data_IF_596166613593
#
_entry.id   IF_596166613593
#
_cell.length_a   1.000
_cell.length_b   1.000
_cell.length_c   1.000
_cell.angle_alpha   90.00
_cell.angle_beta   90.00
_cell.angle_gamma   90.00
#
_symmetry.space_group_name_H-M   'P 1'
#
loop_
_entity.id
_entity.type
_entity.pdbx_description
1 polymer ?
#
# COMPACT_ATOMS: atom_id res chain seq x y z
N UNK A 1 -8.49 1.24 30.79
CA UNK A 1 -9.58 0.26 31.21
C UNK A 1 -10.16 0.46 29.94
N UNK A 2 -10.10 0.67 28.52
CA UNK A 2 -11.53 1.34 27.47
C UNK A 2 -11.18 0.33 26.14
N UNK A 3 -10.21 -0.67 26.00
CA UNK A 3 -10.24 -1.38 24.75
C UNK A 3 -11.19 -2.38 24.53
N UNK A 4 -11.44 -3.04 25.60
CA UNK A 4 -12.92 -3.91 25.12
C UNK A 4 -14.23 -3.24 24.69
N UNK A 5 -14.31 -1.81 24.78
CA UNK A 5 -15.69 -1.58 24.22
C UNK A 5 -15.63 -1.05 22.44
N UNK A 6 -14.32 -0.50 22.06
CA UNK A 6 -14.40 -0.83 20.82
C UNK A 6 -14.19 -1.63 19.94
N UNK A 7 -13.40 -2.71 20.72
CA UNK A 7 -13.49 -4.06 19.73
C UNK A 7 -14.69 -4.55 19.25
N UNK A 8 -15.59 -4.60 20.55
CA UNK A 8 -16.64 -5.00 20.13
C UNK A 8 -17.70 -4.08 19.32
N UNK A 9 -17.68 -2.90 19.53
CA UNK A 9 -18.33 -2.28 18.25
C UNK A 9 -17.84 -2.50 17.11
N UNK A 10 -16.45 -2.76 16.31
CA UNK A 10 -15.85 -3.27 15.58
C UNK A 10 -16.36 -4.44 14.98
N UNK A 11 -16.52 -5.26 15.76
CA UNK A 11 -17.07 -6.43 15.51
C UNK A 11 -18.24 -6.83 14.77
N UNK A 12 -19.20 -5.71 15.36
CA UNK A 12 -20.78 -5.72 15.07
C UNK A 12 -20.98 -4.90 13.63
N UNK A 13 -20.11 -4.19 13.67
CA UNK A 13 -19.65 -3.25 12.55
C UNK A 13 -19.17 -4.31 11.35
N UNK A 14 -18.58 -4.95 11.86
CA UNK A 14 -18.08 -6.13 10.35
C UNK A 14 -18.76 -6.79 10.21
N UNK A 15 -19.25 -7.14 11.29
CA UNK A 15 -20.69 -8.56 11.06
C UNK A 15 -21.91 -8.16 9.98
N UNK A 16 -21.86 -6.78 10.62
CA UNK A 16 -23.34 -5.88 9.53
C UNK A 16 -23.41 -6.15 8.02
N UNK A 17 -22.24 -6.13 7.46
CA UNK A 17 -21.44 -5.65 5.87
C UNK A 17 -22.30 -6.82 5.60
N UNK A 18 -23.12 -6.69 4.35
CA UNK A 18 -23.65 -7.94 3.61
C UNK A 18 -22.74 -8.36 2.53
N UNK A 19 -22.03 -9.54 2.61
CA UNK A 19 -20.86 -10.41 2.02
C UNK A 19 -21.51 -10.42 0.25
N UNK A 20 -21.37 -10.00 -0.89
CA UNK A 20 -21.48 -10.38 -2.19
C UNK A 20 -21.67 -11.65 -2.04
N UNK A 21 -22.42 -12.19 -3.10
CA UNK A 21 -23.52 -13.34 -2.99
C UNK A 21 -21.92 -14.22 -4.03
N UNK A 22 -21.53 -13.61 -4.54
CA UNK A 22 -19.73 -14.29 -5.64
C UNK A 22 -18.97 -14.72 -4.55
N UNK A 23 -18.55 -13.90 -3.25
CA UNK A 23 -17.72 -14.40 -2.37
C UNK A 23 -17.86 -15.47 -1.71
N UNK A 24 -16.76 -16.90 -1.03
CA UNK A 24 -17.29 -17.92 -0.27
C UNK A 24 -17.04 -17.34 1.04
N UNK A 25 -17.62 -18.08 1.78
CA UNK A 25 -17.37 -18.44 3.35
C UNK A 25 -16.32 -17.82 3.88
N UNK A 26 -15.61 -18.78 2.45
CA UNK A 26 -13.56 -18.44 3.40
C UNK A 26 -13.02 -17.05 3.31
N UNK A 27 -13.44 -16.58 1.88
CA UNK A 27 -13.06 -15.33 1.30
C UNK A 27 -13.41 -14.29 2.26
N UNK A 28 -14.40 -14.19 2.55
CA UNK A 28 -15.69 -13.52 3.72
C UNK A 28 -14.86 -13.57 5.08
N UNK A 29 -14.59 -14.08 5.64
CA UNK A 29 -13.62 -14.96 7.04
C UNK A 29 -12.29 -14.08 6.95
N UNK A 30 -11.51 -14.44 5.78
CA UNK A 30 -10.42 -14.13 5.32
C UNK A 30 -10.36 -12.74 4.98
N UNK A 31 -10.94 -11.62 4.76
CA UNK A 31 -11.31 -10.48 4.23
C UNK A 31 -11.35 -10.11 5.52
N UNK A 32 -12.26 -10.20 6.60
CA UNK A 32 -12.10 -9.77 7.54
C UNK A 32 -10.88 -9.49 9.03
N UNK A 33 -10.92 -10.92 9.04
CA UNK A 33 -9.34 -11.58 9.59
C UNK A 33 -8.01 -10.18 9.02
N UNK A 34 -7.66 -10.35 7.59
CA UNK A 34 -7.03 -9.35 7.61
C UNK A 34 -6.94 -7.96 7.71
N UNK A 35 -8.49 -7.50 7.83
CA UNK A 35 -8.47 -5.77 8.16
C UNK A 35 -7.79 -5.85 9.60
N UNK A 36 -8.31 -6.74 10.46
CA UNK A 36 -7.67 -6.83 11.77
C UNK A 36 -6.76 -7.00 11.78
N UNK A 37 -5.80 -7.83 11.26
CA UNK A 37 -4.40 -7.96 11.28
C UNK A 37 -3.63 -6.96 11.06
N UNK A 38 -4.22 -6.41 9.75
CA UNK A 38 -3.38 -5.17 9.60
C UNK A 38 -2.83 -3.65 9.97
N UNK A 39 -4.01 -3.86 11.12
CA UNK A 39 -4.03 -2.71 12.22
C UNK A 39 -2.94 -3.39 13.40
N UNK A 40 -2.42 -4.16 13.27
CA UNK A 40 -1.13 -4.57 13.70
C UNK A 40 -0.06 -4.44 13.53
N UNK A 41 0.97 -3.96 14.62
CA UNK A 41 2.40 -3.84 14.41
C UNK A 41 3.31 -4.91 13.49
N UNK A 42 3.70 -4.92 12.41
CA UNK A 42 4.84 -5.81 11.59
C UNK A 42 4.03 -6.88 11.04
N UNK A 43 3.03 -5.90 10.37
CA UNK A 43 2.12 -7.15 9.58
C UNK A 43 2.77 -6.78 8.21
N UNK A 44 2.79 -8.36 7.73
CA UNK A 44 3.09 -8.59 6.16
C UNK A 44 2.53 -9.85 5.63
N UNK A 45 1.65 -9.33 4.59
CA UNK A 45 0.78 -10.16 3.28
C UNK A 45 1.21 -11.80 3.75
N UNK A 46 2.50 -12.04 3.08
CA UNK A 46 3.21 -12.95 3.43
C UNK A 46 3.15 -14.18 4.87
N UNK A 47 3.27 -13.81 5.81
CA UNK A 47 2.91 -14.06 7.65
C UNK A 47 1.46 -14.14 7.32
N UNK A 48 1.05 -13.06 7.32
CA UNK A 48 -1.07 -13.30 7.09
C UNK A 48 -1.15 -14.90 5.74
N UNK A 49 -0.55 -14.79 4.84
CA UNK A 49 -1.02 -16.23 4.09
C UNK A 49 -0.67 -17.48 5.01
N UNK A 50 0.69 -17.58 5.28
CA UNK A 50 1.24 -18.33 6.08
C UNK A 50 0.26 -18.78 6.88
N UNK A 51 -0.05 -18.50 8.34
CA UNK A 51 -0.71 -18.21 8.94
C UNK A 51 -2.36 -18.85 9.06
N UNK A 52 -3.18 -18.11 7.90
CA UNK A 52 -3.78 -18.68 7.42
C UNK A 52 -4.32 -19.39 6.15
N UNK A 53 -2.54 -20.17 5.98
CA UNK A 53 -2.88 -21.55 4.93
C UNK A 53 -3.35 -21.26 3.85
N UNK A 54 -2.94 -20.18 3.82
CA UNK A 54 -3.13 -19.39 1.99
C UNK A 54 -2.26 -19.02 1.28
N UNK A 55 -2.04 -19.43 -0.22
CA UNK A 55 -1.09 -19.04 -1.03
C UNK A 55 -1.40 -17.85 -1.65
N UNK A 56 -0.04 -16.93 -1.30
CA UNK A 56 0.06 -15.65 -1.49
C UNK A 56 -0.28 -15.07 -3.32
N UNK A 57 -0.61 -16.63 -4.15
CA UNK A 57 -0.65 -16.26 -5.31
C UNK A 57 -2.54 -15.66 -5.31
N UNK A 58 -2.79 -16.94 -4.93
CA UNK A 58 -4.77 -17.43 -4.18
C UNK A 58 -4.83 -15.61 -4.04
N UNK A 59 -4.58 -15.21 -2.71
CA UNK A 59 -4.76 -13.66 -2.26
C UNK A 59 -4.49 -12.71 -2.75
N UNK A 60 -3.13 -12.52 -4.41
CA UNK A 60 -3.49 -11.58 -4.75
C UNK A 60 -4.53 -12.06 -6.11
N UNK A 61 -4.88 -12.75 -6.61
CA UNK A 61 -5.88 -13.35 -7.67
C UNK A 61 -6.99 -13.31 -6.97
N UNK A 62 -7.32 -13.01 -5.45
CA UNK A 62 -8.80 -12.38 -5.29
C UNK A 62 -9.10 -10.71 -4.94
N UNK A 63 -7.74 -10.56 -4.89
CA UNK A 63 -6.91 -8.93 -4.44
C UNK A 63 -7.70 -8.39 -6.14
N UNK A 64 -7.35 -9.19 -6.96
CA UNK A 64 -7.56 -8.83 -8.77
C UNK A 64 -9.52 -8.44 -9.05
N UNK A 65 -10.08 -9.54 -8.08
CA UNK A 65 -11.83 -9.50 -7.96
C UNK A 65 -12.29 -8.30 -7.81
N UNK A 66 -13.10 -7.76 -8.47
CA UNK A 66 -13.53 -6.44 -8.50
C UNK A 66 -14.59 -6.52 -6.67
N UNK A 67 -15.58 -7.27 -6.88
CA UNK A 67 -16.65 -8.13 -5.68
C UNK A 67 -15.93 -8.17 -4.75
N UNK A 68 -14.43 -8.97 -4.24
CA UNK A 68 -13.78 -8.95 -3.10
C UNK A 68 -13.10 -7.57 -2.83
N UNK A 69 -12.73 -6.65 -3.64
CA UNK A 69 -11.87 -5.56 -3.41
C UNK A 69 -12.89 -4.95 -2.84
N UNK A 70 -13.99 -4.40 -3.70
CA UNK A 70 -15.06 -3.83 -3.16
C UNK A 70 -14.96 -4.06 -1.27
N UNK A 71 -15.78 -5.64 -1.19
CA UNK A 71 -15.99 -5.81 0.02
C UNK A 71 -14.79 -5.58 0.68
N UNK A 72 -13.67 -5.84 0.32
CA UNK A 72 -12.62 -5.69 1.50
C UNK A 72 -12.70 -3.92 2.06
N UNK A 73 -12.62 -2.81 0.92
CA UNK A 73 -12.46 -1.79 1.45
C UNK A 73 -13.81 -0.93 2.25
N UNK A 74 -14.96 -1.97 1.90
CA UNK A 74 -16.20 -1.82 2.78
C UNK A 74 -16.05 -2.59 4.79
N UNK A 75 -15.62 -3.51 4.38
CA UNK A 75 -14.76 -3.84 5.80
C UNK A 75 -13.66 -3.20 6.48
N UNK A 76 -12.63 -3.00 5.77
CA UNK A 76 -11.60 -1.48 6.33
C UNK A 76 -12.47 -0.08 6.60
N UNK A 77 -13.48 0.23 5.86
CA UNK A 77 -14.32 1.57 6.04
C UNK A 77 -14.94 1.13 7.69
N UNK A 78 -15.48 -0.14 7.78
CA UNK A 78 -16.60 -0.08 8.78
C UNK A 78 -15.06 -0.51 9.96
N UNK A 79 -14.27 -0.61 9.51
CA UNK A 79 -13.20 -1.33 10.88
C UNK A 79 -12.58 0.16 11.65
N UNK A 80 -12.12 1.32 10.56
CA UNK A 80 -11.94 2.71 11.21
C UNK A 80 -13.31 2.92 11.98
N UNK A 81 -12.93 4.18 12.79
CA UNK A 81 -14.14 4.43 13.50
C UNK A 81 -13.43 6.01 12.48
N UNK A 82 -15.27 6.76 12.60
CA UNK A 82 -15.66 8.03 11.93
C UNK A 82 -14.73 8.98 12.58
N UNK A 83 -14.37 8.79 13.89
CA UNK A 83 -13.72 9.97 14.40
C UNK A 83 -12.14 9.93 13.97
N UNK A 84 -11.77 8.75 13.74
CA UNK A 84 -10.51 8.27 13.52
C UNK A 84 -10.15 9.09 12.54
N UNK A 85 -11.27 8.92 11.31
CA UNK A 85 -11.38 9.34 9.78
C UNK A 85 -11.44 11.07 9.82
N UNK A 86 -12.23 11.62 10.50
CA UNK A 86 -12.45 13.21 10.75
C UNK A 86 -11.16 13.39 11.55
N UNK A 87 -10.42 12.72 11.96
CA UNK A 87 -9.58 13.59 12.61
C UNK A 87 -8.13 13.47 11.77
N UNK A 88 -8.26 12.68 11.52
CA UNK A 88 -6.91 12.19 10.23
C UNK A 88 -7.37 13.31 9.19
N UNK A 89 -8.60 13.73 8.57
CA UNK A 89 -8.93 14.33 7.60
C UNK A 89 -8.66 15.76 7.87
N UNK A 90 -9.21 16.38 9.54
CA UNK A 90 -8.72 17.62 10.25
C UNK A 90 -6.84 17.38 9.89
N UNK A 91 -6.08 17.07 10.57
CA UNK A 91 -4.79 17.06 10.54
C UNK A 91 -4.37 17.15 9.01
N UNK A 92 -4.62 16.43 8.19
CA UNK A 92 -4.16 16.97 6.24
C UNK A 92 -4.72 18.04 5.85
N UNK A 93 -5.98 19.07 6.85
CA UNK A 93 -6.07 20.24 6.35
C UNK A 93 -5.02 21.11 7.04
N UNK A 94 -4.84 20.71 7.98
CA UNK A 94 -3.84 21.41 8.64
C UNK A 94 -2.23 21.31 8.36
N UNK A 95 -1.97 20.13 7.85
CA UNK A 95 -0.74 20.01 7.29
C UNK A 95 -0.90 21.07 5.72
N UNK A 96 -1.66 20.93 5.15
CA UNK A 96 -1.72 21.67 3.83
C UNK A 96 -1.72 22.97 4.21
N UNK A 97 -2.17 23.66 5.03
CA UNK A 97 -2.11 25.18 5.54
C UNK A 97 -0.72 25.35 6.09
N UNK A 98 0.02 23.91 6.44
CA UNK A 98 1.73 24.72 6.33
C UNK A 98 2.32 24.96 5.34
N UNK A 99 1.77 24.54 3.96
CA UNK A 99 2.23 25.03 2.42
C UNK A 99 2.00 26.72 2.51
N UNK A 100 0.92 27.13 3.11
CA UNK A 100 0.44 28.84 2.68
C UNK A 100 1.14 29.62 3.68
N UNK A 101 1.89 28.98 4.50
CA UNK A 101 3.05 29.90 6.15
C UNK A 101 3.89 30.58 4.87
N UNK A 102 4.05 31.82 5.39
CA UNK A 102 5.11 32.52 4.89
C UNK A 102 6.59 31.88 5.73
N UNK A 103 6.43 31.77 6.57
CA UNK A 103 7.37 31.20 7.47
C UNK A 103 8.04 29.76 8.30
N UNK A 104 7.68 28.59 7.25
CA UNK A 104 7.49 27.55 7.91
C UNK A 104 8.74 26.97 8.73
N UNK A 105 8.52 26.51 9.90
CA UNK A 105 9.63 25.58 10.62
C UNK A 105 10.49 24.54 9.93
N UNK A 106 11.16 24.41 10.20
CA UNK A 106 11.65 23.15 9.35
C UNK A 106 11.17 21.59 9.70
N UNK A 107 10.56 21.52 10.77
CA UNK A 107 9.95 20.18 11.40
C UNK A 107 8.21 20.38 10.48
N UNK A 108 8.12 21.24 10.39
CA UNK A 108 7.04 21.66 9.54
C UNK A 108 6.81 21.53 7.99
N UNK A 109 8.18 21.86 7.58
CA UNK A 109 8.67 21.26 5.82
C UNK A 109 8.35 20.12 5.63
N UNK A 110 9.36 18.85 7.03
CA UNK A 110 9.74 17.47 7.08
C UNK A 110 8.39 17.09 6.86
N UNK A 111 7.38 17.38 8.15
CA UNK A 111 6.20 17.27 8.43
C UNK A 111 5.20 17.12 6.84
N UNK A 112 5.39 18.31 6.37
CA UNK A 112 4.45 17.91 4.67
C UNK A 112 5.15 17.50 3.85
N UNK A 113 6.40 17.53 3.82
CA UNK A 113 6.95 16.45 2.32
C UNK A 113 6.83 14.87 2.83
N UNK A 114 6.94 14.64 4.62
CA UNK A 114 6.84 13.11 4.29
C UNK A 114 5.08 12.72 4.38
N UNK A 115 4.16 14.02 4.45
CA UNK A 115 3.07 13.25 4.43
C UNK A 115 1.89 13.72 2.73
N UNK A 116 3.36 14.09 1.93
CA UNK A 116 3.14 14.20 0.42
C UNK A 116 4.21 13.96 -0.35
N UNK A 117 4.81 13.16 0.04
CA UNK A 117 6.05 12.70 -0.46
C UNK A 117 5.48 11.71 -1.65
N UNK A 118 4.63 10.88 -1.87
CA UNK A 118 3.95 10.70 -3.09
C UNK A 118 3.57 11.93 -4.24
N UNK A 119 3.07 12.95 -3.91
CA UNK A 119 3.01 13.91 -4.54
C UNK A 119 4.33 14.05 -5.35
N UNK A 120 5.39 14.71 -4.75
CA UNK A 120 6.78 15.42 -4.68
C UNK A 120 7.32 14.38 -5.51
N UNK A 121 7.49 12.86 -5.42
CA UNK A 121 7.71 11.53 -6.27
C UNK A 121 7.20 12.23 -7.84
N UNK A 122 5.39 12.15 -8.06
CA UNK A 122 5.07 12.22 -9.44
C UNK A 122 5.24 13.38 -9.66
N UNK A 123 5.62 14.34 -9.17
CA UNK A 123 6.23 15.65 -9.83
C UNK A 123 7.84 15.46 -10.07
N UNK A 124 8.44 15.13 -9.73
CA UNK A 124 9.78 14.53 -10.01
C UNK A 124 9.62 13.62 -11.31
N UNK A 125 8.89 12.33 -10.94
CA UNK A 125 8.66 11.74 -12.48
C UNK A 125 8.53 12.47 -13.35
N UNK A 126 7.32 13.29 -13.56
CA UNK A 126 7.08 14.31 -14.50
C UNK A 126 8.05 15.25 -15.01
N UNK A 127 8.47 15.91 -14.02
CA UNK A 127 9.87 16.48 -14.32
C UNK A 127 10.92 15.97 -15.03
N UNK A 128 11.22 14.62 -14.73
CA UNK A 128 11.88 13.66 -15.05
C UNK A 128 11.87 13.21 -16.92
N UNK A 129 10.64 13.11 -17.16
CA UNK A 129 10.23 12.84 -18.31
C UNK A 129 9.98 13.85 -19.59
N UNK A 130 9.85 14.82 -18.66
CA UNK A 130 10.05 16.70 -19.67
C UNK A 130 11.46 16.30 -19.64
N UNK A 131 12.62 16.38 -18.92
CA UNK A 131 13.52 15.99 -19.12
C UNK A 131 14.50 14.98 -20.31
N UNK A 132 13.73 14.32 -20.34
CA UNK A 132 14.47 13.05 -21.29
C UNK A 132 14.64 11.98 -20.83
N UNK A 133 14.78 11.88 -19.25
CA UNK A 133 15.05 10.58 -18.38
C UNK A 133 14.05 9.55 -17.86
N UNK A 134 13.84 9.17 -19.28
CA UNK A 134 12.57 7.70 -18.72
C UNK A 134 13.38 6.73 -18.79
N UNK A 135 12.98 5.82 -17.20
CA UNK A 135 13.53 4.55 -17.21
C UNK A 135 13.45 3.88 -17.84
N UNK A 136 13.19 3.64 -19.23
CA UNK A 136 12.68 2.69 -20.24
C UNK A 136 14.00 2.43 -20.81
N UNK A 137 15.10 2.84 -20.60
CA UNK A 137 16.62 2.29 -21.37
C UNK A 137 17.33 2.24 -19.90
N UNK A 138 17.02 1.24 -18.99
CA UNK A 138 18.31 0.72 -18.16
C UNK A 138 17.79 -1.31 -17.88
N UNK A 139 17.90 -1.82 -19.58
CA UNK A 139 18.59 -3.12 -19.63
C UNK A 139 19.60 -2.51 -19.51
N UNK A 140 20.29 -2.64 -17.98
CA UNK A 140 21.58 -2.71 -18.06
C UNK A 140 21.93 -3.82 -18.14
N UNK A 141 22.70 -4.26 -19.13
CA UNK A 141 23.57 -5.20 -19.68
C UNK A 141 24.37 -5.20 -18.47
N UNK A 142 24.81 -5.52 -17.20
CA UNK A 142 25.11 -5.59 -16.07
C UNK A 142 26.64 -6.47 -16.16
N UNK A 143 27.33 -6.73 -17.62
CA UNK A 143 27.97 -7.87 -17.92
C UNK A 143 29.06 -6.22 -18.28
N UNK A 144 30.51 -6.35 -17.47
CA UNK A 144 32.27 -6.29 -17.18
C UNK A 144 32.10 -6.46 -18.35
N UNK A 145 33.04 -5.37 -18.37
CA UNK A 145 34.50 -5.53 -19.85
C UNK A 145 34.45 -7.06 -20.43
N UNK A 146 35.02 -7.43 -19.34
CA UNK A 146 35.75 -8.59 -19.47
C UNK A 146 35.13 -10.02 -19.81
N UNK A 147 33.51 -9.60 -19.33
CA UNK A 147 32.82 -10.79 -19.78
C UNK A 147 32.39 -11.06 -21.05
N UNK A 148 32.43 -9.54 -21.59
CA UNK A 148 31.87 -9.34 -23.19
C UNK A 148 32.90 -9.85 -23.92
N UNK A 149 34.86 -9.48 -23.52
CA UNK A 149 35.89 -9.87 -24.42
C UNK A 149 35.64 -11.55 -24.18
N UNK A 150 35.26 -12.23 -23.13
CA UNK A 150 35.17 -13.64 -23.23
C UNK A 150 33.89 -14.33 -24.12
N UNK A 151 33.12 -13.66 -24.36
CA UNK A 151 31.89 -13.75 -25.17
C UNK A 151 32.27 -13.85 -27.03
N UNK A 152 33.17 -12.78 -26.97
CA UNK A 152 33.64 -12.22 -28.44
C UNK A 152 34.96 -13.60 -28.88
N UNK A 153 35.40 -13.44 -27.72
CA UNK A 153 36.81 -14.50 -28.03
C UNK A 153 35.92 -16.41 -27.92
N UNK A 154 34.94 -16.53 -27.18
CA UNK A 154 34.35 -17.86 -27.35
C UNK A 154 33.70 -17.94 -29.22
N UNK A 155 33.41 -16.58 -29.95
CA UNK A 155 32.64 -16.42 -30.68
C UNK A 155 33.48 -16.32 -31.60
N UNK A 156 34.94 -16.34 -31.80
CA UNK A 156 36.18 -16.01 -32.87
C UNK A 156 36.96 -17.55 -32.99
N UNK A 157 36.79 -19.03 -31.49
CA UNK A 157 36.92 -19.50 -31.71
C UNK A 157 36.06 -21.02 -32.17
N UNK A 158 34.77 -20.32 -32.77
CA UNK A 158 34.13 -21.31 -33.37
C UNK A 158 34.09 -21.62 -34.86
#
# INVERSE_FOLDING_TARGET
>A
MSFNNTEQKTEQHVNAIKPPASLSVQQVELAKKFVKAKMLEGFTVGGFCKENRLSTSTWYEWQESADFKKYMDEVQSAVIPSDERDAFQAMKKHILKLAYLQNPTPKQVELFMDTFEYVAEADKKERMKALGISDEAKGSDEKTIEEKRKRLLTRLKG
#
